data_IF_838362859425
#
_entry.id   IF_838362859425
#
_cell.length_a   1.000
_cell.length_b   1.000
_cell.length_c   1.000
_cell.angle_alpha   90.00
_cell.angle_beta   90.00
_cell.angle_gamma   90.00
#
_symmetry.space_group_name_H-M   'P 1'
#
loop_
_entity.id
_entity.type
_entity.pdbx_description
1 polymer ?
#
# COMPACT_ATOMS: atom_id res chain seq x y z
N UNK A 1 -11.95 -19.52 -21.30
CA UNK A 1 -11.41 -19.40 -20.41
C UNK A 1 -10.98 -20.84 -19.54
N UNK A 2 -10.42 -21.97 -20.04
CA UNK A 2 -10.31 -23.38 -19.20
C UNK A 2 -8.69 -23.70 -19.18
N UNK A 3 -7.92 -22.77 -18.46
CA UNK A 3 -6.94 -22.69 -18.19
C UNK A 3 -6.73 -23.16 -16.71
N UNK A 4 -5.80 -24.53 -16.43
CA UNK A 4 -5.73 -24.50 -15.16
C UNK A 4 -5.27 -23.59 -13.56
N UNK A 5 -5.58 -22.37 -14.27
CA UNK A 5 -5.08 -21.41 -13.22
C UNK A 5 -6.50 -20.85 -13.24
N UNK A 6 -7.34 -20.86 -12.12
CA UNK A 6 -8.62 -20.35 -11.69
C UNK A 6 -8.88 -19.57 -10.28
N UNK A 7 -9.23 -18.45 -10.26
CA UNK A 7 -9.32 -17.68 -9.15
C UNK A 7 -9.87 -18.45 -8.15
N UNK A 8 -9.00 -18.23 -6.61
CA UNK A 8 -9.59 -19.07 -5.34
C UNK A 8 -10.86 -18.36 -5.13
N UNK A 9 -11.24 -17.44 -5.32
CA UNK A 9 -12.30 -16.90 -5.22
C UNK A 9 -13.34 -16.24 -6.12
N UNK A 10 -14.19 -17.08 -6.68
CA UNK A 10 -14.82 -16.56 -8.33
C UNK A 10 -15.07 -15.28 -8.23
N UNK A 11 -15.87 -14.41 -7.03
CA UNK A 11 -16.32 -13.23 -6.15
C UNK A 11 -15.31 -12.80 -5.77
N UNK A 12 -14.18 -12.38 -6.05
CA UNK A 12 -13.51 -11.91 -5.64
C UNK A 12 -13.36 -10.51 -5.45
N UNK A 13 -14.09 -9.74 -5.68
CA UNK A 13 -14.27 -8.06 -5.96
C UNK A 13 -14.99 -8.24 -4.44
N UNK A 14 -16.19 -9.13 -4.24
CA UNK A 14 -17.05 -9.12 -2.82
C UNK A 14 -16.30 -9.40 -2.05
N UNK A 15 -15.22 -10.24 -1.87
CA UNK A 15 -14.45 -11.10 -1.06
C UNK A 15 -13.70 -9.72 -0.09
N UNK A 16 -12.79 -9.27 -1.30
CA UNK A 16 -11.81 -8.38 -1.04
C UNK A 16 -12.44 -6.94 -0.13
N UNK A 17 -13.71 -6.52 -0.88
CA UNK A 17 -14.31 -5.84 -0.28
C UNK A 17 -14.63 -5.82 1.15
N UNK A 18 -15.37 -7.18 1.13
CA UNK A 18 -15.76 -7.71 2.64
C UNK A 18 -13.77 -7.25 3.45
N UNK A 19 -13.10 -8.08 3.08
CA UNK A 19 -12.18 -8.38 3.70
C UNK A 19 -11.44 -6.52 4.47
N UNK A 20 -11.34 -5.65 3.28
CA UNK A 20 -11.22 -4.16 3.39
C UNK A 20 -12.56 -3.92 4.68
N UNK A 21 -13.36 -4.13 4.51
CA UNK A 21 -14.65 -3.33 5.73
C UNK A 21 -14.09 -4.12 6.71
N UNK A 22 -13.91 -5.18 7.03
CA UNK A 22 -13.84 -5.70 8.11
C UNK A 22 -12.30 -5.20 8.79
N UNK A 23 -10.95 -5.20 8.05
CA UNK A 23 -9.98 -5.19 8.59
C UNK A 23 -9.24 -3.95 8.34
N UNK A 24 -9.88 -2.91 7.52
CA UNK A 24 -9.40 -1.71 7.31
C UNK A 24 -7.60 -1.76 6.56
N UNK A 25 -7.58 -2.76 5.65
CA UNK A 25 -6.00 -3.52 5.38
C UNK A 25 -6.30 -3.20 3.96
N UNK A 26 -5.95 -2.43 3.63
CA UNK A 26 -5.50 -2.34 1.52
C UNK A 26 -3.89 -2.85 2.01
N UNK A 27 -3.81 -4.15 1.19
CA UNK A 27 -1.97 -4.84 1.83
C UNK A 27 -1.04 -4.00 1.06
N UNK A 28 0.17 -3.51 1.87
CA UNK A 28 1.24 -3.08 1.39
C UNK A 28 1.83 -3.65 0.04
N UNK A 29 1.61 -3.24 -1.20
CA UNK A 29 2.57 -4.59 -2.01
C UNK A 29 3.84 -4.10 -1.89
N UNK A 30 4.14 -2.68 -1.65
CA UNK A 30 6.09 -3.03 -2.20
C UNK A 30 6.58 -1.74 -0.48
N UNK A 31 7.96 -2.57 -0.36
CA UNK A 31 8.86 -1.45 0.24
C UNK A 31 9.87 -0.79 -0.50
N UNK A 32 10.15 0.17 0.14
CA UNK A 32 11.26 0.75 -0.55
C UNK A 32 12.63 1.09 0.54
N UNK A 33 13.73 0.35 0.11
CA UNK A 33 15.16 0.16 0.99
C UNK A 33 16.11 1.37 0.54
N UNK A 34 16.64 1.84 1.29
CA UNK A 34 17.60 3.01 1.01
C UNK A 34 18.96 2.26 1.60
N UNK A 35 20.06 2.20 0.58
CA UNK A 35 20.83 1.82 1.32
C UNK A 35 21.97 2.63 2.19
N UNK A 36 22.67 2.38 3.30
CA UNK A 36 22.95 2.69 4.49
C UNK A 36 24.23 4.04 4.05
N UNK A 37 24.70 3.58 3.13
CA UNK A 37 25.32 4.95 2.96
C UNK A 37 24.98 6.37 1.76
N UNK A 38 23.74 6.26 1.20
CA UNK A 38 23.06 6.92 0.92
C UNK A 38 22.08 7.69 2.02
N UNK A 39 21.99 7.05 2.84
CA UNK A 39 20.99 7.88 4.06
C UNK A 39 22.24 8.76 4.97
N UNK A 40 23.20 8.18 5.30
CA UNK A 40 24.39 8.06 5.63
C UNK A 40 24.91 9.88 5.26
N UNK A 41 24.67 10.00 3.90
CA UNK A 41 25.14 10.88 3.44
C UNK A 41 23.85 12.61 3.13
N UNK A 42 22.86 11.88 3.16
CA UNK A 42 21.61 12.77 3.39
C UNK A 42 20.67 12.33 3.90
N UNK A 43 20.40 12.46 4.88
CA UNK A 43 19.03 11.85 5.51
C UNK A 43 17.51 12.10 5.10
N UNK A 44 17.64 13.54 4.40
CA UNK A 44 16.17 13.89 3.81
C UNK A 44 15.68 13.35 2.74
N UNK A 45 16.51 12.32 2.24
CA UNK A 45 16.14 11.68 0.92
C UNK A 45 15.37 10.66 1.11
N UNK A 46 14.93 9.94 2.82
CA UNK A 46 13.30 9.80 2.89
C UNK A 46 12.24 9.99 2.32
N UNK A 47 11.91 11.38 3.57
CA UNK A 47 11.23 12.83 3.12
C UNK A 47 10.76 12.38 1.50
N UNK A 48 12.15 13.37 0.94
CA UNK A 48 12.11 13.35 -0.53
C UNK A 48 11.45 12.58 -1.48
N UNK A 49 11.51 11.50 -1.27
CA UNK A 49 11.11 10.00 -1.86
C UNK A 49 9.79 10.23 -0.98
N UNK A 50 9.45 10.08 -0.54
CA UNK A 50 7.60 10.28 -0.23
C UNK A 50 7.47 10.99 -0.43
N UNK A 51 7.82 12.74 -0.77
CA UNK A 51 6.89 13.71 -1.72
C UNK A 51 6.76 13.35 -3.04
N UNK A 52 8.20 13.07 -3.85
CA UNK A 52 8.38 12.08 -5.13
C UNK A 52 6.97 11.26 -5.44
N UNK A 53 7.02 10.35 -4.63
CA UNK A 53 5.64 9.29 -4.62
C UNK A 53 4.56 9.99 -4.25
N UNK A 54 4.78 10.61 -3.91
CA UNK A 54 2.71 11.36 -3.53
C UNK A 54 2.34 12.34 -4.98
N UNK A 55 3.46 12.46 -5.29
CA UNK A 55 3.39 13.67 -6.76
C UNK A 55 3.29 13.09 -7.82
N UNK A 56 3.83 11.95 -7.79
CA UNK A 56 3.52 10.70 -9.04
C UNK A 56 2.30 10.10 -8.86
N UNK A 57 1.81 9.54 -7.61
CA UNK A 57 0.40 9.19 -7.65
C UNK A 57 -0.47 10.19 -8.05
N UNK A 58 -0.25 11.37 -7.66
CA UNK A 58 -1.25 12.75 -8.22
C UNK A 58 -1.48 12.73 -9.68
N UNK A 59 -0.44 12.29 -10.03
CA UNK A 59 -0.14 12.58 -11.77
C UNK A 59 -1.01 11.23 -12.16
N UNK A 60 -0.57 9.91 -11.54
CA UNK A 60 -1.07 8.33 -11.94
C UNK A 60 -2.73 8.67 -12.17
N UNK A 61 -3.31 8.69 -10.74
CA UNK A 61 -4.51 9.16 -10.52
C UNK A 61 -5.49 10.67 -11.73
N UNK A 62 -4.42 11.41 -11.48
CA UNK A 62 -5.08 12.48 -13.12
C UNK A 62 -4.83 11.87 -14.53
N UNK A 63 -4.04 11.00 -14.27
CA UNK A 63 -3.93 10.58 -15.72
C UNK A 63 -4.71 9.20 -16.09
N UNK A 64 -5.09 8.53 -15.21
CA UNK A 64 -6.30 7.68 -14.90
C UNK A 64 -7.63 8.12 -15.52
N UNK A 65 -8.12 9.23 -15.12
CA UNK A 65 -9.25 9.66 -15.82
C UNK A 65 -9.37 10.63 -17.26
N UNK A 66 -8.08 10.70 -17.62
CA UNK A 66 -8.02 11.24 -19.02
C UNK A 66 -7.29 10.26 -19.91
N UNK A 67 -6.86 9.25 -19.77
CA UNK A 67 -6.20 8.37 -20.66
C UNK A 67 -7.27 7.75 -21.71
N UNK A 68 -6.82 7.64 -23.20
CA UNK A 68 -7.62 7.60 -24.23
C UNK A 68 -8.32 5.96 -24.69
N UNK A 69 -7.73 5.30 -23.76
CA UNK A 69 -8.15 3.54 -24.02
C UNK A 69 -8.54 3.17 -22.40
N UNK A 70 -9.25 3.49 -22.04
CA UNK A 70 -10.01 3.15 -20.48
C UNK A 70 -11.37 2.12 -20.49
N UNK A 71 -11.10 1.06 -20.11
CA UNK A 71 -12.53 0.15 -19.98
C UNK A 71 -13.56 0.93 -19.90
N UNK A 72 -15.01 1.24 -20.35
CA UNK A 72 -15.78 1.95 -20.46
C UNK A 72 -16.85 1.77 -18.73
N UNK A 73 -15.65 1.01 -18.10
CA UNK A 73 -16.23 0.71 -16.27
C UNK A 73 -15.40 1.40 -15.66
N UNK A 74 -14.34 1.68 -16.33
CA UNK A 74 -12.94 2.19 -15.83
C UNK A 74 -13.24 3.33 -14.33
N UNK A 75 -13.89 4.45 -15.03
CA UNK A 75 -14.48 5.62 -13.97
C UNK A 75 -15.55 5.21 -12.80
N UNK A 76 -16.23 4.01 -13.25
CA UNK A 76 -16.81 3.48 -12.06
C UNK A 76 -16.11 2.53 -10.67
N UNK A 77 -15.03 2.18 -11.65
CA UNK A 77 -14.69 1.56 -10.69
C UNK A 77 -13.60 1.78 -9.46
N UNK A 78 -12.93 2.93 -10.01
CA UNK A 78 -12.34 3.85 -9.39
C UNK A 78 -13.33 4.65 -8.37
N UNK A 79 -14.48 4.91 -9.08
CA UNK A 79 -15.12 6.05 -7.35
C UNK A 79 -16.06 4.87 -6.97
N UNK A 80 -16.09 3.58 -7.31
CA UNK A 80 -16.64 2.22 -6.02
C UNK A 80 -15.23 2.07 -5.07
N UNK A 81 -14.12 2.23 -5.69
CA UNK A 81 -13.04 2.29 -4.59
C UNK A 81 -13.09 3.02 -3.73
N UNK A 82 -12.80 4.64 -4.23
CA UNK A 82 -13.03 6.09 -3.15
C UNK A 82 -14.08 5.52 -2.82
N UNK A 83 -14.94 5.42 -3.10
CA UNK A 83 -15.88 5.23 -1.83
C UNK A 83 -15.83 4.32 -0.54
N UNK A 84 -15.17 2.96 -1.14
CA UNK A 84 -14.84 1.84 0.05
C UNK A 84 -13.78 2.58 0.64
N UNK A 85 -12.89 2.45 0.06
CA UNK A 85 -11.36 2.86 0.85
C UNK A 85 -10.87 4.24 1.21
N UNK A 86 -11.53 5.38 0.76
CA UNK A 86 -11.37 6.91 0.98
C UNK A 86 -10.52 7.06 -0.45
N UNK A 87 -10.16 8.46 -0.86
CA UNK A 87 -9.77 8.70 -2.08
C UNK A 87 -8.09 8.87 -2.08
N UNK A 88 -7.49 8.32 -1.09
CA UNK A 88 -5.92 8.31 -1.06
C UNK A 88 -5.56 6.66 -0.86
N UNK A 89 -6.31 6.02 -1.29
CA UNK A 89 -5.62 4.19 -1.42
C UNK A 89 -4.78 3.85 -1.80
N UNK A 90 -4.34 4.76 -2.42
CA UNK A 90 -2.38 4.27 -2.94
C UNK A 90 -1.37 5.26 -2.09
N UNK A 91 -1.66 5.29 -0.52
CA UNK A 91 -1.24 6.26 0.66
C UNK A 91 -0.03 5.85 0.38
N UNK A 92 1.43 6.90 0.25
CA UNK A 92 2.50 6.90 1.01
C UNK A 92 2.73 7.56 1.92
N UNK A 93 3.92 7.10 2.55
CA UNK A 93 4.39 7.52 3.61
C UNK A 93 3.91 6.53 5.04
N UNK A 94 4.80 6.43 6.21
CA UNK A 94 4.70 5.75 7.42
C UNK A 94 3.57 5.56 8.05
N UNK A 95 2.72 7.17 8.36
CA UNK A 95 1.79 7.15 9.39
C UNK A 95 0.35 6.58 9.16
N UNK A 96 -0.38 6.85 7.67
CA UNK A 96 -0.65 6.62 6.71
C UNK A 96 -0.83 4.93 6.25
N UNK A 97 0.26 4.48 6.49
CA UNK A 97 0.08 2.98 6.24
C UNK A 97 0.10 1.67 7.73
N UNK A 98 0.55 2.69 9.01
CA UNK A 98 0.70 2.35 10.32
C UNK A 98 0.25 0.96 10.71
N UNK A 99 -1.13 1.22 10.42
CA UNK A 99 -2.26 0.44 10.74
C UNK A 99 -2.11 -1.22 9.88
N UNK A 100 -1.30 -1.06 8.33
CA UNK A 100 -1.05 -2.48 7.79
C UNK A 100 0.09 -2.54 8.35
N UNK A 101 1.18 -2.06 8.47
CA UNK A 101 2.55 -2.37 8.68
C UNK A 101 2.40 -3.31 10.08
N UNK A 102 1.58 -2.35 11.14
CA UNK A 102 1.12 -3.06 12.49
C UNK A 102 0.80 -4.82 12.54
N UNK A 103 -0.52 -4.45 11.36
CA UNK A 103 -1.21 -5.94 11.21
C UNK A 103 0.31 -6.62 10.84
N UNK A 104 1.22 -6.41 9.67
CA UNK A 104 1.65 -7.22 9.02
C UNK A 104 3.12 -7.39 9.95
N UNK A 105 3.40 -6.99 10.67
CA UNK A 105 4.06 -7.28 12.17
C UNK A 105 4.03 -8.05 12.83
N UNK A 106 2.56 -7.87 13.58
CA UNK A 106 1.77 -8.73 14.00
C UNK A 106 1.64 -10.21 13.49
N UNK A 107 0.91 -10.46 11.88
CA UNK A 107 0.74 -11.63 11.10
C UNK A 107 2.44 -12.21 11.42
N UNK A 108 3.68 -11.44 11.37
CA UNK A 108 4.77 -12.33 10.94
C UNK A 108 5.24 -12.80 12.17
N UNK A 109 4.75 -12.56 13.70
CA UNK A 109 4.82 -12.95 14.37
C UNK A 109 4.18 -14.02 15.25
N UNK A 110 2.76 -13.92 15.04
CA UNK A 110 1.79 -15.06 15.05
C UNK A 110 1.94 -16.19 14.24
N UNK A 111 2.90 -16.01 12.92
CA UNK A 111 2.77 -17.36 12.00
C UNK A 111 4.40 -17.68 12.15
N UNK A 112 5.00 -17.42 13.58
CA UNK A 112 6.31 -17.64 13.86
C UNK A 112 7.30 -17.47 12.86
N UNK A 113 7.89 -16.39 12.32
CA UNK A 113 8.96 -16.20 11.02
C UNK A 113 9.14 -15.30 11.79
N UNK A 114 8.93 -14.60 13.39
CA UNK A 114 9.72 -13.35 13.59
C UNK A 114 9.81 -14.09 15.22
N UNK A 115 10.78 -14.05 16.21
CA UNK A 115 11.28 -14.26 17.19
C UNK A 115 10.38 -13.67 18.38
N UNK A 116 9.93 -12.41 18.09
CA UNK A 116 9.36 -10.98 18.94
C UNK A 116 8.88 -10.37 17.86
N UNK A 117 7.53 -9.66 18.42
CA UNK A 117 6.61 -9.04 17.77
C UNK A 117 7.73 -7.56 17.56
N UNK A 118 7.67 -7.04 16.52
CA UNK A 118 7.97 -5.95 16.16
C UNK A 118 6.64 -5.33 15.62
N UNK A 119 6.90 -3.69 16.40
CA UNK A 119 5.71 -2.44 15.57
C UNK A 119 6.42 -2.17 14.31
N UNK A 120 5.43 -1.17 13.91
CA UNK A 120 6.26 0.07 12.43
C UNK A 120 7.25 0.60 13.02
N UNK A 121 6.89 1.23 14.32
CA UNK A 121 8.14 2.41 14.72
C UNK A 121 9.54 0.99 14.68
N UNK A 122 9.95 0.25 15.45
CA UNK A 122 11.05 -0.77 15.20
C UNK A 122 11.33 -1.46 13.72
N UNK A 123 10.09 -1.13 12.93
CA UNK A 123 10.61 -1.52 11.54
C UNK A 123 11.28 -0.42 11.20
N UNK A 124 10.97 1.27 10.94
CA UNK A 124 11.06 2.32 10.58
C UNK A 124 11.62 3.33 11.86
N UNK A 125 12.83 2.63 12.20
CA UNK A 125 12.78 3.46 13.56
C UNK A 125 14.28 4.65 12.89
N UNK A 126 15.22 4.23 11.94
CA UNK A 126 15.66 5.20 11.59
C UNK A 126 14.93 6.14 10.70
N UNK A 127 14.09 5.70 10.19
CA UNK A 127 13.29 7.44 9.67
C UNK A 127 12.53 8.04 10.34
N UNK A 128 11.93 7.70 11.46
CA UNK A 128 11.23 8.24 12.86
C UNK A 128 12.32 8.92 13.56
N UNK A 129 13.83 8.81 13.34
CA UNK A 129 14.61 9.50 14.09
C UNK A 129 15.20 10.53 13.05
N UNK A 130 15.27 10.75 11.96
CA UNK A 130 15.39 11.80 11.18
C UNK A 130 15.16 12.79 11.18
#
# INVERSE_FOLDING_TARGET
MDGPIVRVFPDFRAVEQKYFADTRCYPPQHVVLIRRASWDRDRTVGTRLVDAFNESETMFEAAQRQFPYNSPWLIADVEDAARLMGDDYHAHGLEKNRHAVDVFCRSAFEDGLLKRRLTADDFFADFLKA
#
